data_IF_805805804300
#
_entry.id   IF_805805804300
#
_cell.length_a   1.000
_cell.length_b   1.000
_cell.length_c   1.000
_cell.angle_alpha   90.00
_cell.angle_beta   90.00
_cell.angle_gamma   90.00
#
_symmetry.space_group_name_H-M   'P 1'
#
loop_
_entity.id
_entity.type
_entity.pdbx_description
1 polymer ?
#
# COMPACT_ATOMS: atom_id res chain seq x y z
N UNK A 1 1.03 9.44 -19.06
CA UNK A 1 1.97 8.07 -19.13
C UNK A 1 2.51 7.31 -18.39
N UNK A 2 2.31 6.25 -17.91
CA UNK A 2 3.23 5.58 -17.43
C UNK A 2 4.15 6.17 -15.91
N UNK A 3 4.01 5.63 -14.66
CA UNK A 3 4.02 4.04 -13.85
C UNK A 3 2.87 3.77 -12.65
N UNK A 4 2.03 3.62 -12.40
CA UNK A 4 0.94 3.12 -11.41
C UNK A 4 1.73 1.99 -10.81
N UNK A 5 2.45 2.62 -9.40
CA UNK A 5 2.72 1.19 -8.49
C UNK A 5 1.08 -0.30 -8.08
N UNK A 6 1.91 -1.34 -8.28
CA UNK A 6 1.15 -2.25 -8.88
C UNK A 6 0.35 -3.32 -7.84
N UNK A 7 -0.57 -3.23 -7.49
CA UNK A 7 -1.22 -4.53 -6.82
C UNK A 7 -0.69 -5.88 -6.88
N UNK A 8 -0.03 -6.26 -5.80
CA UNK A 8 0.22 -8.05 -5.95
C UNK A 8 -1.38 -8.59 -5.27
N UNK A 9 -1.69 -9.26 -6.80
CA UNK A 9 -2.51 -10.24 -7.07
C UNK A 9 -2.25 -11.64 -7.24
N UNK A 10 -2.22 -12.79 -6.17
CA UNK A 10 -1.50 -13.48 -7.03
C UNK A 10 -3.00 -14.36 -6.60
N UNK A 11 -3.42 -15.17 -7.62
CA UNK A 11 -4.27 -15.82 -8.10
C UNK A 11 -4.39 -17.26 -8.01
N UNK A 12 -4.70 -18.41 -7.06
CA UNK A 12 -4.59 -19.58 -6.25
C UNK A 12 -5.86 -20.00 -6.82
N UNK A 13 -5.67 -21.15 -8.12
CA UNK A 13 -6.44 -21.79 -8.33
C UNK A 13 -6.48 -23.24 -7.69
N UNK A 14 -8.00 -23.61 -7.37
CA UNK A 14 -8.85 -24.61 -6.61
C UNK A 14 -10.14 -25.42 -8.35
N UNK A 15 -9.76 -26.29 -8.54
CA UNK A 15 -10.80 -27.13 -9.62
C UNK A 15 -11.54 -27.78 -8.51
N UNK A 16 -12.42 -27.01 -8.19
CA UNK A 16 -13.64 -27.68 -7.26
C UNK A 16 -14.88 -27.76 -7.81
N UNK A 17 -14.87 -29.79 -8.24
CA UNK A 17 -15.78 -30.49 -8.59
C UNK A 17 -15.93 -29.77 -10.34
N UNK A 18 -16.30 -31.48 -11.27
CA UNK A 18 -16.54 -31.65 -12.53
C UNK A 18 -17.16 -32.63 -12.31
N UNK A 19 -18.21 -32.45 -11.81
CA UNK A 19 -20.02 -33.57 -11.73
C UNK A 19 -21.19 -33.04 -12.28
N UNK A 20 -21.35 -33.02 -13.10
CA UNK A 20 -22.61 -33.39 -14.07
C UNK A 20 -22.38 -34.90 -14.87
N UNK A 21 -23.10 -36.13 -14.03
CA UNK A 21 -24.66 -36.50 -14.42
C UNK A 21 -25.39 -37.58 -13.99
N UNK A 22 -26.24 -37.53 -13.97
CA UNK A 22 -27.19 -38.67 -13.18
C UNK A 22 -26.98 -39.85 -14.61
N UNK A 23 -26.81 -41.21 -14.01
CA UNK A 23 -26.68 -42.03 -15.04
C UNK A 23 -27.38 -42.55 -16.68
N UNK A 24 -26.17 -41.92 -17.55
CA UNK A 24 -27.17 -42.52 -18.99
C UNK A 24 -26.72 -41.44 -19.93
N UNK A 25 -26.12 -40.30 -20.01
CA UNK A 25 -25.83 -39.63 -20.79
C UNK A 25 -24.23 -39.34 -21.11
N UNK A 26 -23.78 -39.19 -22.33
CA UNK A 26 -22.35 -39.75 -22.90
C UNK A 26 -21.17 -38.38 -22.80
N UNK A 27 -21.47 -37.25 -22.26
CA UNK A 27 -20.47 -36.24 -22.43
C UNK A 27 -19.54 -36.54 -21.44
N UNK A 28 -18.11 -36.79 -22.24
CA UNK A 28 -16.90 -37.24 -21.05
C UNK A 28 -16.02 -35.59 -21.53
N UNK A 29 -17.02 -34.63 -20.99
CA UNK A 29 -15.75 -33.08 -20.41
C UNK A 29 -14.52 -33.32 -19.89
N UNK A 30 -13.39 -33.04 -20.58
CA UNK A 30 -12.31 -32.98 -19.75
C UNK A 30 -11.03 -31.96 -20.10
N UNK A 31 -10.90 -31.43 -18.62
CA UNK A 31 -10.99 -29.77 -19.35
C UNK A 31 -9.09 -30.58 -18.91
N UNK A 32 -8.66 -29.95 -20.43
CA UNK A 32 -7.25 -30.45 -21.14
C UNK A 32 -6.44 -29.36 -20.60
N UNK A 33 -6.21 -28.16 -20.66
CA UNK A 33 -5.54 -27.32 -20.22
C UNK A 33 -5.98 -25.65 -20.02
N UNK A 34 -5.30 -24.93 -19.20
CA UNK A 34 -5.60 -23.32 -18.99
C UNK A 34 -4.41 -22.81 -19.80
N UNK A 35 -4.63 -22.08 -20.24
CA UNK A 35 -3.52 -21.63 -20.80
C UNK A 35 -3.07 -19.90 -20.24
N UNK A 36 -2.61 -19.52 -20.17
CA UNK A 36 -1.66 -18.37 -19.66
C UNK A 36 -0.86 -17.31 -20.24
N UNK A 37 -1.05 -15.71 -20.02
CA UNK A 37 -0.12 -14.98 -20.38
C UNK A 37 -0.08 -13.95 -19.52
N UNK A 38 1.47 -14.05 -19.24
CA UNK A 38 2.77 -14.76 -19.81
C UNK A 38 2.26 -16.72 -18.96
N UNK A 39 2.57 -17.43 -20.02
CA UNK A 39 2.55 -19.27 -19.54
C UNK A 39 3.05 -19.23 -18.59
N UNK A 40 3.10 -19.65 -17.29
CA UNK A 40 3.82 -19.94 -16.09
C UNK A 40 4.60 -21.61 -16.68
N UNK A 41 6.01 -21.51 -16.03
CA UNK A 41 7.05 -22.25 -16.37
C UNK A 41 6.99 -24.08 -16.11
N UNK A 42 6.12 -23.91 -14.93
CA UNK A 42 5.65 -25.06 -14.32
C UNK A 42 4.44 -25.14 -13.72
N UNK A 43 3.84 -26.37 -13.84
CA UNK A 43 2.29 -26.70 -12.95
C UNK A 43 2.59 -27.41 -11.85
N UNK A 44 2.33 -26.68 -10.42
CA UNK A 44 2.47 -27.36 -9.23
C UNK A 44 1.49 -28.63 -9.18
N UNK A 45 2.01 -29.38 -8.77
CA UNK A 45 1.31 -30.72 -8.24
C UNK A 45 -0.03 -30.91 -7.46
N UNK A 46 -0.49 -29.96 -6.83
CA UNK A 46 -1.42 -29.44 -6.08
C UNK A 46 -2.54 -28.57 -6.63
N UNK A 47 -2.05 -28.19 -8.47
CA UNK A 47 -3.26 -27.60 -9.24
C UNK A 47 -3.25 -26.34 -8.74
N UNK A 48 -2.52 -25.13 -7.89
CA UNK A 48 -2.73 -24.16 -7.78
C UNK A 48 -1.51 -23.53 -8.43
N UNK A 49 -1.65 -22.83 -9.54
CA UNK A 49 -0.78 -22.04 -10.09
C UNK A 49 -0.85 -20.23 -9.78
N UNK A 50 0.19 -19.79 -9.03
CA UNK A 50 -0.12 -18.46 -9.38
C UNK A 50 -0.06 -17.66 -9.96
N UNK A 51 -1.15 -16.59 -10.76
CA UNK A 51 -0.56 -15.51 -11.90
C UNK A 51 -0.32 -14.61 -11.03
N UNK A 52 0.95 -13.84 -12.10
CA UNK A 52 1.89 -12.49 -11.08
C UNK A 52 0.71 -11.79 -12.18
N UNK A 53 0.37 -11.01 -11.38
CA UNK A 53 -0.19 -9.43 -11.96
C UNK A 53 0.54 -8.16 -11.71
N UNK A 54 1.76 -7.96 -10.88
CA UNK A 54 2.56 -7.64 -11.16
C UNK A 54 3.16 -6.11 -11.63
N UNK A 55 2.34 -6.50 -13.30
CA UNK A 55 2.40 -5.83 -14.37
C UNK A 55 1.29 -4.69 -14.40
N UNK A 56 0.13 -4.32 -13.27
CA UNK A 56 -0.96 -4.01 -13.06
C UNK A 56 -1.99 -4.69 -13.53
N UNK A 57 -3.48 -4.23 -12.74
CA UNK A 57 -4.47 -4.69 -13.84
C UNK A 57 -5.30 -3.34 -14.12
N UNK A 58 -6.21 -3.98 -15.31
CA UNK A 58 -6.98 -3.06 -16.19
C UNK A 58 -7.80 -3.55 -16.46
N UNK A 59 -9.17 -2.78 -17.08
CA UNK A 59 -10.26 -3.04 -17.92
C UNK A 59 -9.85 -3.56 -19.13
N UNK A 60 -10.73 -4.88 -18.97
CA UNK A 60 -10.54 -5.65 -20.09
C UNK A 60 -9.04 -6.59 -20.71
N UNK A 61 -8.59 -6.68 -19.58
CA UNK A 61 -7.16 -7.60 -19.39
C UNK A 61 -7.98 -8.91 -19.19
N UNK A 62 -7.66 -9.70 -20.08
CA UNK A 62 -7.72 -11.36 -19.94
C UNK A 62 -6.71 -12.03 -18.75
N UNK A 63 -7.87 -12.34 -17.84
CA UNK A 63 -7.45 -13.19 -16.84
C UNK A 63 -7.37 -14.50 -17.18
N UNK A 64 -8.36 -15.28 -17.65
CA UNK A 64 -8.17 -17.04 -18.10
C UNK A 64 -8.39 -16.80 -19.73
N UNK A 65 -7.81 -18.21 -20.56
CA UNK A 65 -8.31 -18.68 -21.71
C UNK A 65 -8.65 -19.93 -21.12
N UNK A 66 -9.70 -20.55 -21.62
CA UNK A 66 -10.53 -21.99 -20.95
C UNK A 66 -10.58 -22.80 -22.72
N UNK A 67 -9.80 -23.49 -22.49
CA UNK A 67 -9.60 -24.93 -23.73
C UNK A 67 -10.85 -25.95 -23.39
N UNK A 68 -11.39 -25.82 -24.17
CA UNK A 68 -12.89 -26.55 -23.82
C UNK A 68 -12.89 -27.50 -25.36
N UNK A 69 -13.63 -28.66 -25.35
CA UNK A 69 -14.06 -29.92 -26.93
C UNK A 69 -15.12 -30.08 -26.23
N UNK A 70 -16.00 -29.87 -27.27
CA UNK A 70 -17.26 -31.12 -27.52
C UNK A 70 -17.08 -32.30 -28.50
N UNK A 71 -16.80 -33.77 -27.54
CA UNK A 71 -16.82 -35.05 -27.98
C UNK A 71 -17.50 -34.95 -29.25
N UNK A 72 -18.49 -34.64 -29.92
CA UNK A 72 -19.84 -34.86 -30.72
C UNK A 72 -18.93 -33.03 -31.66
N UNK A 73 -18.25 -32.65 -31.39
CA UNK A 73 -17.74 -31.69 -32.49
C UNK A 73 -18.70 -30.47 -32.38
N UNK A 74 -19.79 -30.30 -31.46
CA UNK A 74 -20.59 -29.21 -31.44
C UNK A 74 -20.50 -27.75 -30.72
N UNK A 75 -20.45 -26.48 -31.18
CA UNK A 75 -20.27 -25.40 -30.75
C UNK A 75 -20.80 -25.70 -29.06
N UNK A 76 -19.82 -24.75 -28.21
CA UNK A 76 -19.53 -24.76 -26.65
C UNK A 76 -20.22 -23.31 -26.30
N UNK A 77 -20.88 -22.98 -25.31
CA UNK A 77 -21.35 -21.42 -24.91
C UNK A 77 -20.55 -21.41 -23.34
N UNK A 78 -20.06 -20.59 -23.23
CA UNK A 78 -19.25 -19.94 -22.14
C UNK A 78 -19.91 -19.15 -21.20
N UNK A 79 -20.13 -19.36 -20.10
CA UNK A 79 -21.04 -18.26 -19.13
C UNK A 79 -20.27 -18.44 -17.39
N UNK A 80 -20.69 -17.06 -17.24
CA UNK A 80 -20.56 -17.04 -15.17
C UNK A 80 -21.81 -17.51 -14.74
N UNK A 81 -21.78 -18.72 -13.73
CA UNK A 81 -22.95 -18.92 -13.07
C UNK A 81 -22.83 -18.60 -11.80
N UNK A 82 -21.73 -18.41 -11.52
CA UNK A 82 -21.80 -17.73 -9.83
C UNK A 82 -20.60 -17.35 -9.57
N UNK A 83 -20.42 -16.56 -8.57
CA UNK A 83 -19.34 -15.92 -7.92
C UNK A 83 -18.83 -14.18 -8.58
N UNK A 84 -19.39 -13.96 -9.72
CA UNK A 84 -19.71 -12.41 -10.19
C UNK A 84 -21.02 -11.69 -10.13
N UNK A 85 -21.85 -11.58 -9.08
CA UNK A 85 -22.79 -10.75 -8.68
C UNK A 85 -22.81 -8.75 -8.99
N UNK A 86 -22.07 -9.24 -8.53
CA UNK A 86 -21.34 -7.36 -9.02
C UNK A 86 -20.84 -7.45 -10.20
N UNK A 87 -20.66 -8.55 -11.07
CA UNK A 87 -20.24 -8.59 -12.18
C UNK A 87 -18.47 -7.58 -12.23
N UNK A 88 -17.62 -8.18 -12.05
CA UNK A 88 -16.55 -7.52 -11.72
C UNK A 88 -15.56 -8.21 -12.62
N UNK A 89 -15.99 -9.35 -13.30
CA UNK A 89 -15.53 -10.23 -14.59
C UNK A 89 -16.48 -10.16 -15.16
N UNK A 90 -16.00 -10.32 -16.46
CA UNK A 90 -16.98 -10.53 -18.15
C UNK A 90 -16.15 -12.33 -18.92
N UNK A 91 -16.86 -13.00 -19.29
CA UNK A 91 -16.58 -14.07 -19.80
C UNK A 91 -16.73 -14.05 -21.39
N UNK A 92 -15.75 -14.40 -22.33
CA UNK A 92 -15.89 -14.32 -24.04
C UNK A 92 -17.00 -15.68 -23.95
N UNK A 93 -18.48 -15.43 -25.12
CA UNK A 93 -18.86 -16.43 -24.71
C UNK A 93 -18.88 -17.75 -25.66
N UNK A 94 -18.01 -16.93 -26.24
CA UNK A 94 -17.68 -18.27 -27.83
C UNK A 94 -15.82 -18.61 -28.01
N UNK A 95 -15.17 -18.46 -27.07
CA UNK A 95 -13.55 -18.79 -26.43
C UNK A 95 -13.80 -18.77 -25.23
N UNK A 96 -14.29 -18.58 -24.34
CA UNK A 96 -14.66 -18.53 -22.76
C UNK A 96 -12.61 -17.62 -22.44
N UNK A 97 -12.78 -16.56 -22.94
CA UNK A 97 -11.98 -15.63 -22.36
C UNK A 97 -12.77 -15.14 -20.98
N UNK A 98 -11.85 -15.25 -19.47
CA UNK A 98 -12.26 -14.47 -18.32
C UNK A 98 -11.49 -13.26 -18.71
N UNK A 99 -12.29 -12.05 -18.41
CA UNK A 99 -11.53 -10.88 -18.78
C UNK A 99 -12.14 -10.04 -17.19
N UNK A 100 -11.49 -8.83 -16.32
CA UNK A 100 -11.70 -8.13 -15.91
C UNK A 100 -12.55 -6.93 -16.72
N UNK A 101 -13.86 -6.71 -16.07
CA UNK A 101 -14.70 -5.82 -16.45
C UNK A 101 -15.01 -4.93 -15.82
N UNK A 102 -14.65 -4.37 -14.55
CA UNK A 102 -14.42 -3.48 -13.87
C UNK A 102 -14.00 -3.89 -12.85
N UNK A 103 -12.46 -3.47 -13.07
CA UNK A 103 -11.70 -3.06 -11.60
C UNK A 103 -11.95 -2.75 -10.45
N UNK A 104 -12.84 -1.32 -10.31
CA UNK A 104 -13.14 -1.02 -8.95
C UNK A 104 -14.08 -2.08 -8.55
N UNK A 105 -14.17 -2.90 -8.89
CA UNK A 105 -15.28 -3.98 -8.11
C UNK A 105 -14.57 -5.15 -7.72
N UNK A 106 -12.97 -5.39 -8.14
CA UNK A 106 -12.52 -6.48 -7.21
C UNK A 106 -11.79 -5.79 -5.99
N UNK A 107 -12.47 -6.72 -5.05
CA UNK A 107 -12.43 -7.01 -3.67
C UNK A 107 -13.44 -5.77 -2.86
N UNK A 108 -14.33 -5.09 -3.28
CA UNK A 108 -15.06 -4.30 -3.08
C UNK A 108 -16.13 -4.70 -1.51
N UNK A 109 -15.91 -5.63 -1.00
CA UNK A 109 -16.87 -6.34 -0.25
C UNK A 109 -15.82 -6.85 0.83
N UNK A 110 -14.28 -6.73 0.85
CA UNK A 110 -13.48 -6.89 1.80
C UNK A 110 -13.25 -8.44 1.35
N UNK A 111 -13.13 -8.93 0.34
CA UNK A 111 -12.78 -10.51 0.34
C UNK A 111 -11.63 -10.51 0.16
N UNK A 112 -11.07 -11.27 0.47
CA UNK A 112 -9.79 -12.18 0.31
C UNK A 112 -9.53 -13.10 -1.05
N UNK A 113 -10.32 -13.81 -0.94
CA UNK A 113 -10.59 -14.75 -1.95
C UNK A 113 -11.97 -14.59 -2.89
N UNK A 114 -12.09 -14.87 -3.97
CA UNK A 114 -13.42 -15.25 -4.80
C UNK A 114 -13.66 -16.30 -5.61
N UNK A 115 -14.70 -16.79 -5.75
CA UNK A 115 -15.19 -17.52 -6.09
C UNK A 115 -16.09 -17.99 -7.68
N UNK A 116 -15.48 -17.67 -8.47
CA UNK A 116 -15.96 -17.85 -9.78
C UNK A 116 -16.27 -18.80 -10.40
N UNK A 117 -17.58 -19.39 -10.52
CA UNK A 117 -17.58 -20.30 -11.25
C UNK A 117 -18.02 -20.11 -12.55
N UNK A 118 -17.82 -21.07 -13.60
CA UNK A 118 -17.90 -20.80 -14.88
C UNK A 118 -18.96 -22.20 -15.39
N UNK A 119 -20.16 -22.01 -16.24
CA UNK A 119 -20.85 -23.25 -16.50
C UNK A 119 -20.21 -23.01 -18.68
N UNK A 120 -20.51 -24.30 -19.00
CA UNK A 120 -20.11 -24.47 -20.54
C UNK A 120 -21.33 -25.21 -20.82
N UNK A 121 -22.07 -24.98 -21.99
CA UNK A 121 -23.64 -25.50 -22.37
C UNK A 121 -23.06 -26.31 -24.05
N UNK A 122 -23.30 -27.23 -24.36
CA UNK A 122 -23.29 -27.95 -25.67
C UNK A 122 -24.57 -27.59 -26.00
N UNK A 123 -24.25 -27.71 -27.60
CA UNK A 123 -25.69 -27.30 -28.35
C UNK A 123 -26.92 -28.48 -28.06
N UNK A 124 -26.77 -29.44 -27.63
CA UNK A 124 -27.76 -30.31 -27.06
C UNK A 124 -28.49 -29.97 -25.55
N UNK A 125 -27.71 -28.98 -25.15
CA UNK A 125 -28.26 -28.78 -23.58
C UNK A 125 -27.48 -29.41 -22.49
N UNK A 126 -26.11 -30.24 -22.88
CA UNK A 126 -25.59 -30.73 -21.70
C UNK A 126 -24.51 -29.51 -20.90
N UNK A 127 -24.12 -29.09 -19.85
CA UNK A 127 -23.60 -28.58 -19.10
C UNK A 127 -22.88 -29.20 -17.90
N UNK A 128 -21.71 -28.80 -18.45
CA UNK A 128 -20.48 -28.77 -17.18
C UNK A 128 -20.20 -27.13 -16.24
N UNK A 129 -19.46 -27.22 -15.07
CA UNK A 129 -19.04 -26.58 -14.40
C UNK A 129 -17.51 -26.59 -14.13
N UNK A 130 -16.61 -25.61 -14.15
CA UNK A 130 -15.50 -25.58 -13.20
C UNK A 130 -15.59 -24.51 -12.34
N UNK A 131 -14.95 -24.14 -10.87
CA UNK A 131 -14.65 -23.26 -9.83
C UNK A 131 -13.64 -22.68 -10.05
N UNK A 132 -13.55 -21.41 -10.04
CA UNK A 132 -11.96 -21.32 -9.82
C UNK A 132 -12.44 -19.58 -9.11
N UNK A 133 -11.44 -20.18 -8.03
CA UNK A 133 -10.77 -19.55 -6.81
C UNK A 133 -9.56 -18.31 -7.38
N UNK A 134 -9.83 -17.07 -7.01
CA UNK A 134 -9.19 -15.98 -7.38
C UNK A 134 -8.60 -15.18 -5.86
N UNK A 135 -7.65 -15.21 -5.48
CA UNK A 135 -7.21 -14.21 -4.44
C UNK A 135 -7.30 -12.72 -5.15
N UNK A 136 -8.42 -11.81 -4.53
CA UNK A 136 -8.16 -10.80 -4.79
C UNK A 136 -7.05 -9.71 -4.01
N UNK A 137 -6.91 -8.52 -4.18
CA UNK A 137 -6.03 -7.93 -3.49
C UNK A 137 -6.86 -7.40 -2.38
N UNK A 138 -5.78 -7.12 -1.14
CA UNK A 138 -6.70 -6.84 -0.42
C UNK A 138 -7.00 -5.37 -0.23
N UNK A 139 -8.69 -5.54 0.10
CA UNK A 139 -9.37 -4.34 -0.27
C UNK A 139 -8.56 -3.14 0.53
N UNK A 140 -7.51 -2.70 -0.09
CA UNK A 140 -7.40 -1.11 -0.13
C UNK A 140 -8.46 -0.23 -0.60
N UNK A 141 -9.41 0.49 0.78
CA UNK A 141 -10.63 1.39 -0.08
C UNK A 141 -9.78 2.49 -0.54
N UNK A 142 -9.91 2.73 -1.71
CA UNK A 142 -8.94 3.96 -2.17
C UNK A 142 -10.54 5.18 -1.93
N UNK A 143 -10.20 5.33 -0.96
CA UNK A 143 -10.93 7.00 -0.63
C UNK A 143 -10.16 7.92 -1.09
N UNK A 144 -10.59 8.13 -2.44
CA UNK A 144 -9.94 9.16 -3.12
C UNK A 144 -11.04 10.17 -3.10
N UNK A 145 -11.15 11.01 -2.19
CA UNK A 145 -11.62 12.56 -2.21
C UNK A 145 -10.96 12.96 -4.12
N UNK A 146 -12.43 13.35 -5.02
CA UNK A 146 -11.90 13.68 -6.15
C UNK A 146 -10.99 15.30 -6.48
N UNK A 147 -9.96 15.08 -6.02
CA UNK A 147 -8.97 16.52 -6.28
C UNK A 147 -9.52 17.20 -7.78
N UNK A 148 -10.37 17.73 -8.01
CA UNK A 148 -10.99 18.55 -9.50
C UNK A 148 -11.50 20.37 -8.51
N UNK A 149 -11.53 20.45 -7.51
CA UNK A 149 -11.93 21.92 -7.23
C UNK A 149 -11.39 22.07 -5.71
N UNK A 150 -10.93 23.48 -5.33
CA UNK A 150 -10.40 23.86 -3.95
C UNK A 150 -11.75 23.28 -3.10
N UNK A 151 -11.55 22.10 -3.55
CA UNK A 151 -12.33 21.39 -1.85
C UNK A 151 -11.78 21.88 -0.44
N UNK A 152 -13.50 22.56 0.32
CA UNK A 152 -12.97 22.51 1.80
C UNK A 152 -12.63 21.24 2.68
N UNK A 153 -11.44 21.53 3.22
CA UNK A 153 -10.93 20.27 3.84
C UNK A 153 -11.93 19.02 4.60
N UNK A 154 -11.06 18.31 4.52
CA UNK A 154 -11.88 16.53 4.64
C UNK A 154 -11.50 15.95 5.74
N UNK A 155 -12.07 14.72 6.25
CA UNK A 155 -11.70 14.53 7.27
C UNK A 155 -12.23 12.80 6.39
N UNK A 156 -10.71 12.32 6.38
CA UNK A 156 -10.59 10.92 6.20
C UNK A 156 -10.24 9.68 6.55
N UNK A 157 -11.12 8.83 6.93
CA UNK A 157 -10.39 7.36 8.10
C UNK A 157 -10.28 6.60 7.01
N UNK A 158 -9.41 5.71 7.39
CA UNK A 158 -9.41 4.52 6.91
C UNK A 158 -9.91 3.19 7.63
N UNK A 159 -9.28 2.02 7.77
CA UNK A 159 -9.86 0.95 8.44
C UNK A 159 -8.96 0.16 9.09
N UNK A 160 -8.89 -1.17 9.69
CA UNK A 160 -7.75 -1.76 9.81
C UNK A 160 -6.90 -2.39 9.18
N UNK A 161 -6.96 -2.39 7.87
CA UNK A 161 -6.45 -2.88 6.76
C UNK A 161 -5.18 -1.42 6.21
N UNK A 162 -4.48 -2.48 4.81
CA UNK A 162 -3.79 -1.46 4.45
C UNK A 162 -4.78 -0.40 3.49
N UNK A 163 -4.37 0.41 3.59
CA UNK A 163 -5.28 1.53 3.02
C UNK A 163 -4.55 2.29 1.69
N UNK A 164 -5.01 3.58 0.47
CA UNK A 164 -4.55 4.10 -0.03
C UNK A 164 -5.47 5.65 0.05
N UNK A 165 -5.04 6.05 0.73
CA UNK A 165 -5.63 7.37 1.19
C UNK A 165 -5.51 8.81 0.53
N UNK A 166 -5.59 9.86 0.18
CA UNK A 166 -5.61 10.84 -1.14
C UNK A 166 -6.89 11.87 -0.25
N UNK A 167 -5.95 12.95 0.09
CA UNK A 167 -6.72 14.36 -0.01
C UNK A 167 -7.13 14.95 -0.81
N UNK A 168 -7.20 16.14 -0.74
CA UNK A 168 -7.56 17.45 -1.42
C UNK A 168 -6.64 18.53 -1.83
N UNK A 169 -7.10 19.62 -2.08
CA UNK A 169 -6.48 21.06 -2.20
C UNK A 169 -6.84 22.05 -1.18
N UNK A 170 -7.23 21.31 -0.09
CA UNK A 170 -7.38 21.87 1.47
C UNK A 170 -6.96 21.44 2.76
N UNK A 171 -6.78 22.26 3.61
CA UNK A 171 -6.02 21.44 5.12
C UNK A 171 -7.29 20.05 5.17
N UNK A 172 -7.19 18.87 5.04
CA UNK A 172 -7.15 17.55 5.36
C UNK A 172 -7.11 17.10 6.93
N UNK A 173 -7.95 16.42 7.53
CA UNK A 173 -7.54 15.56 8.62
C UNK A 173 -7.48 14.09 8.15
N UNK A 174 -6.44 13.24 7.90
CA UNK A 174 -6.30 11.61 7.62
C UNK A 174 -5.63 11.24 8.69
N UNK A 175 -6.88 9.63 8.23
CA UNK A 175 -6.41 8.82 9.84
C UNK A 175 -5.82 7.40 9.29
N UNK A 176 -5.14 7.09 8.69
CA UNK A 176 -4.42 5.43 8.40
C UNK A 176 -5.83 4.68 9.02
N UNK A 177 -5.07 4.46 10.59
CA UNK A 177 -5.54 3.73 11.98
C UNK A 177 -4.63 2.12 11.60
N UNK A 178 -4.87 1.01 11.39
CA UNK A 178 -4.06 0.14 11.14
C UNK A 178 -4.24 -1.00 10.14
N UNK A 179 -2.50 -0.96 9.40
CA UNK A 179 -2.87 -1.03 8.31
C UNK A 179 -1.38 -0.73 7.80
N UNK A 180 -0.70 -1.06 6.56
CA UNK A 180 0.53 -0.77 5.63
C UNK A 180 -0.18 0.44 4.72
N UNK A 181 -0.33 1.46 5.59
CA UNK A 181 -1.16 2.32 4.61
C UNK A 181 -0.40 3.44 3.75
N UNK A 182 -0.58 3.87 2.51
CA UNK A 182 -0.34 4.55 1.74
C UNK A 182 -0.90 6.32 1.54
N UNK A 183 -0.41 7.51 2.41
CA UNK A 183 -1.61 8.56 2.68
C UNK A 183 -1.00 9.70 1.78
N UNK A 184 -1.16 10.15 1.11
CA UNK A 184 -1.02 11.74 0.32
C UNK A 184 -2.22 12.65 0.48
N UNK A 185 -1.39 13.91 1.46
CA UNK A 185 -2.11 14.96 1.96
C UNK A 185 -2.79 16.02 0.66
N UNK A 186 -1.89 16.05 -0.15
CA UNK A 186 -2.43 17.08 -1.64
C UNK A 186 -1.77 18.20 -0.92
N UNK A 187 -2.59 19.36 -1.59
CA UNK A 187 -2.40 20.49 -1.13
C UNK A 187 -3.21 21.31 0.12
N UNK A 188 -3.04 22.10 0.65
CA UNK A 188 -3.50 22.79 2.14
C UNK A 188 -2.31 22.55 3.07
N UNK A 189 -2.69 22.77 4.14
CA UNK A 189 -1.97 22.05 5.57
C UNK A 189 -2.85 21.08 6.18
N UNK A 190 -2.13 20.09 5.97
CA UNK A 190 -3.08 18.77 6.43
C UNK A 190 -2.12 18.20 7.61
N UNK A 191 -2.82 17.26 8.36
CA UNK A 191 -2.89 16.66 9.43
C UNK A 191 -2.50 14.76 8.56
N UNK A 192 -2.18 14.16 9.10
CA UNK A 192 -1.77 13.21 8.47
C UNK A 192 -1.39 12.09 9.80
N UNK A 193 -2.10 11.11 10.05
CA UNK A 193 -1.76 10.08 11.04
C UNK A 193 -1.66 8.55 10.86
N UNK A 194 -0.44 8.14 10.22
CA UNK A 194 -0.65 6.62 10.14
C UNK A 194 -1.22 5.42 10.67
N UNK A 195 -0.99 6.03 11.66
CA UNK A 195 -1.58 4.93 13.03
C UNK A 195 -0.55 3.69 13.33
N UNK A 196 -0.90 2.62 12.87
CA UNK A 196 -0.13 0.88 13.30
C UNK A 196 0.68 0.65 11.88
N UNK A 197 1.86 -0.07 12.58
CA UNK A 197 2.63 -0.99 11.86
C UNK A 197 3.36 -0.04 10.50
N UNK A 198 3.88 0.05 9.10
CA UNK A 198 4.58 0.94 8.77
C UNK A 198 3.77 1.21 7.44
N UNK A 199 3.99 2.48 7.34
CA UNK A 199 3.12 3.38 6.85
C UNK A 199 3.86 4.33 5.70
N UNK A 200 3.51 4.93 4.75
CA UNK A 200 3.96 5.81 3.34
C UNK A 200 2.99 6.87 3.81
N UNK A 201 3.74 8.10 4.26
CA UNK A 201 2.96 9.42 4.28
C UNK A 201 3.63 10.52 3.74
N UNK A 202 2.88 11.23 2.69
CA UNK A 202 3.72 12.40 2.34
C UNK A 202 2.44 13.26 2.31
N UNK A 203 2.81 14.55 2.67
CA UNK A 203 1.85 15.95 2.97
C UNK A 203 2.24 16.73 1.45
N UNK A 204 2.64 17.10 0.75
CA UNK A 204 2.60 17.39 -0.58
C UNK A 204 2.85 19.16 -0.31
N UNK A 205 2.06 19.92 -0.69
CA UNK A 205 2.28 21.43 -0.50
C UNK A 205 1.42 22.13 -0.09
N UNK A 206 2.09 22.29 1.75
CA UNK A 206 1.35 23.20 2.72
C UNK A 206 2.57 23.42 3.86
N UNK A 207 1.73 23.59 5.24
CA UNK A 207 2.69 23.41 5.98
C UNK A 207 1.89 22.14 6.55
N UNK A 208 2.15 21.43 6.83
CA UNK A 208 2.15 19.88 7.45
C UNK A 208 2.28 19.37 8.86
N UNK A 209 1.50 18.07 8.90
CA UNK A 209 1.45 17.56 10.37
C UNK A 209 1.39 16.25 9.79
N UNK A 210 2.70 15.16 9.98
CA UNK A 210 2.87 14.15 9.98
C UNK A 210 3.26 13.33 11.24
N UNK A 211 2.40 12.27 11.27
CA UNK A 211 2.84 11.40 12.27
C UNK A 211 2.34 9.99 12.20
N UNK A 212 4.10 9.28 11.99
CA UNK A 212 3.93 7.79 11.46
C UNK A 212 3.15 6.84 12.58
N UNK A 213 3.15 6.71 13.29
CA UNK A 213 2.10 5.78 14.53
C UNK A 213 3.20 5.47 15.96
N UNK A 214 2.31 4.44 16.48
CA UNK A 214 2.33 3.85 17.48
C UNK A 214 2.89 2.45 17.39
N UNK A 215 3.87 1.13 18.37
CA UNK A 215 3.32 0.17 17.64
C UNK A 215 4.19 -0.55 16.82
N UNK A 216 6.00 0.32 17.07
CA UNK A 216 7.34 -0.16 16.29
C UNK A 216 6.55 -0.51 14.53
N UNK A 217 6.39 0.32 14.02
CA UNK A 217 6.20 0.79 12.71
C UNK A 217 7.47 1.03 12.35
N UNK A 218 7.84 1.23 10.77
CA UNK A 218 9.08 1.72 10.17
C UNK A 218 8.72 2.35 8.90
N UNK A 219 8.29 3.59 9.53
CA UNK A 219 7.37 4.40 8.95
C UNK A 219 8.35 5.12 7.71
N UNK A 220 7.79 5.68 6.48
CA UNK A 220 8.41 6.67 5.94
C UNK A 220 7.47 8.14 5.70
N UNK A 221 8.26 9.23 6.13
CA UNK A 221 7.65 10.09 6.00
C UNK A 221 8.25 11.14 5.12
N UNK A 222 7.90 11.74 4.18
CA UNK A 222 7.80 13.46 3.34
C UNK A 222 6.74 14.47 3.35
N UNK A 223 7.78 15.48 4.00
CA UNK A 223 6.91 17.15 4.37
C UNK A 223 6.78 17.17 3.07
N UNK A 224 7.27 17.91 2.22
CA UNK A 224 7.21 18.09 0.64
C UNK A 224 7.08 19.38 0.71
N UNK A 225 6.54 20.58 0.51
CA UNK A 225 7.05 22.00 0.23
C UNK A 225 6.18 22.43 1.32
N UNK A 226 6.37 23.41 2.53
CA UNK A 226 6.34 24.06 3.40
C UNK A 226 6.81 23.76 4.37
N UNK A 227 6.72 24.64 5.94
CA UNK A 227 7.07 24.18 7.13
C UNK A 227 6.22 23.07 7.95
N UNK A 228 6.74 22.01 7.42
CA UNK A 228 6.65 20.95 8.20
C UNK A 228 6.72 20.16 9.13
N UNK A 229 5.65 19.86 10.49
CA UNK A 229 6.57 18.68 11.36
C UNK A 229 5.91 17.38 11.50
N UNK A 230 7.14 16.50 11.22
CA UNK A 230 7.11 15.21 11.09
C UNK A 230 7.91 14.57 12.56
N UNK A 231 6.95 13.44 12.69
CA UNK A 231 7.10 12.50 13.99
C UNK A 231 7.26 10.95 13.29
N UNK A 232 7.92 10.21 13.30
CA UNK A 232 7.97 8.52 13.13
C UNK A 232 7.15 7.94 14.20
N UNK A 233 7.79 8.00 15.27
CA UNK A 233 7.01 7.64 16.88
C UNK A 233 7.86 6.03 16.70
N UNK A 234 7.54 4.77 17.25
CA UNK A 234 8.15 4.01 17.36
C UNK A 234 8.87 3.39 16.59
N UNK A 235 10.06 3.10 16.00
CA UNK A 235 10.10 2.15 15.04
C UNK A 235 12.06 2.16 14.18
N UNK A 236 11.81 2.39 12.95
CA UNK A 236 13.14 2.62 12.56
C UNK A 236 12.90 3.31 10.89
N UNK A 237 12.67 4.52 11.32
CA UNK A 237 11.78 5.27 10.42
C UNK A 237 12.34 6.44 9.54
N UNK A 238 11.60 7.22 8.54
CA UNK A 238 12.61 7.42 7.52
C UNK A 238 12.09 9.11 7.42
N UNK A 239 12.31 9.67 7.91
CA UNK A 239 11.98 11.35 7.79
C UNK A 239 12.74 12.26 6.83
N UNK A 240 11.66 12.70 5.68
CA UNK A 240 12.23 13.62 5.02
C UNK A 240 11.59 15.11 4.75
N UNK A 241 12.09 16.25 5.06
CA UNK A 241 11.65 17.65 5.72
C UNK A 241 10.79 18.08 4.26
N UNK A 242 11.74 18.09 3.24
CA UNK A 242 11.74 19.15 2.05
C UNK A 242 12.50 20.04 1.70
N UNK A 243 10.94 20.80 1.03
CA UNK A 243 11.30 22.27 0.92
C UNK A 243 10.84 23.01 1.82
N UNK A 244 11.14 23.80 2.93
CA UNK A 244 11.25 24.51 4.04
C UNK A 244 11.63 24.72 5.03
N UNK A 245 11.56 25.37 6.30
CA UNK A 245 11.96 25.13 7.84
C UNK A 245 10.88 24.08 8.71
N UNK A 246 11.85 22.45 8.99
CA UNK A 246 11.27 21.74 8.84
C UNK A 246 11.71 21.55 10.62
N UNK A 247 10.33 20.33 11.48
CA UNK A 247 10.64 20.68 12.91
C UNK A 247 10.34 19.05 12.98
N UNK A 248 11.17 18.22 13.60
CA UNK A 248 11.41 16.25 13.34
C UNK A 248 11.43 16.33 15.22
N UNK A 249 10.07 15.78 15.74
CA UNK A 249 9.71 15.30 16.76
C UNK A 249 10.51 14.18 17.41
N UNK A 250 11.46 13.79 17.93
CA UNK A 250 11.56 12.75 18.63
C UNK A 250 11.05 12.23 20.01
N UNK A 251 10.58 11.19 19.57
CA UNK A 251 9.42 10.56 21.23
C UNK A 251 10.54 9.63 21.91
N UNK A 252 10.14 9.40 22.92
CA UNK A 252 11.17 8.22 23.52
C UNK A 252 11.06 6.84 23.38
N UNK A 253 11.86 6.05 22.85
CA UNK A 253 12.14 5.15 22.31
C UNK A 253 12.20 4.88 20.86
N UNK A 254 12.52 5.90 20.33
CA UNK A 254 12.18 6.41 18.37
C UNK A 254 12.97 5.27 18.10
N UNK A 255 13.96 4.30 18.30
CA UNK A 255 14.65 3.40 17.33
C UNK A 255 15.52 3.80 16.66
N UNK A 256 15.86 3.85 14.99
CA UNK A 256 16.94 3.93 14.52
C UNK A 256 16.37 4.59 13.20
N UNK A 257 16.24 5.91 13.36
CA UNK A 257 15.36 6.66 12.82
C UNK A 257 16.80 7.67 11.43
N UNK A 258 16.43 8.06 10.53
CA UNK A 258 16.97 8.38 9.34
C UNK A 258 15.95 9.90 9.03
N UNK A 259 16.97 10.83 9.40
CA UNK A 259 16.50 12.24 8.97
C UNK A 259 16.75 13.07 7.87
N UNK A 260 15.91 13.13 7.44
CA UNK A 260 17.05 14.44 6.10
C UNK A 260 16.17 16.24 6.03
N UNK A 261 17.10 16.99 6.55
CA UNK A 261 16.30 18.53 6.49
C UNK A 261 15.88 18.48 4.99
N UNK A 262 16.41 18.38 4.00
CA UNK A 262 15.85 18.13 2.77
C UNK A 262 17.12 19.58 1.61
N UNK A 263 16.29 20.08 0.64
CA UNK A 263 16.97 21.11 0.07
C UNK A 263 16.54 22.37 0.19
N UNK A 264 17.75 23.08 1.22
CA UNK A 264 17.24 24.49 1.90
C UNK A 264 18.63 25.54 2.12
N UNK A 265 18.11 26.40 2.29
CA UNK A 265 18.52 27.54 3.07
C UNK A 265 17.80 27.76 4.40
N UNK A 266 16.97 26.66 4.66
CA UNK A 266 16.12 27.23 5.57
C UNK A 266 16.71 26.63 6.96
N UNK A 267 16.07 25.85 8.47
CA UNK A 267 16.39 26.27 9.03
C UNK A 267 15.64 24.63 9.96
N UNK A 268 16.26 23.86 10.04
CA UNK A 268 15.64 22.92 10.33
C UNK A 268 16.15 22.22 11.62
N UNK A 269 14.83 21.61 12.28
CA UNK A 269 14.80 21.32 13.76
C UNK A 269 14.71 20.21 14.09
N UNK A 270 15.65 19.28 15.04
CA UNK A 270 15.21 17.81 15.70
C UNK A 270 14.81 18.57 17.01
N UNK A 271 13.37 18.32 17.37
CA UNK A 271 13.45 18.29 19.06
C UNK A 271 13.29 17.02 19.44
N UNK A 272 14.12 17.29 20.54
CA UNK A 272 14.59 15.91 21.58
C UNK A 272 13.80 15.83 22.67
N UNK A 273 13.26 17.23 23.35
CA UNK A 273 11.84 17.38 25.04
C UNK A 273 11.46 16.11 24.86
N UNK A 274 11.27 15.57 24.42
CA UNK A 274 10.08 14.69 24.49
C UNK A 274 10.71 13.10 25.20
N UNK A 275 11.79 12.95 24.33
CA UNK A 275 12.94 11.53 24.30
C UNK A 275 13.80 11.99 25.81
N UNK A 276 13.98 13.27 25.80
CA UNK A 276 14.99 13.70 27.17
C UNK A 276 14.18 13.78 28.15
N UNK A 277 12.97 14.05 28.03
CA UNK A 277 11.84 14.82 29.43
C UNK A 277 11.80 13.97 30.54
N UNK A 278 12.50 12.73 30.50
CA UNK A 278 12.41 11.60 31.58
C UNK A 278 13.75 11.65 32.57
N UNK A 279 14.65 12.37 31.50
CA UNK A 279 16.23 12.66 32.28
C UNK A 279 17.17 11.80 31.67
N UNK A 280 16.72 11.39 30.30
CA UNK A 280 17.51 10.01 29.15
C UNK A 280 18.81 11.40 29.21
N UNK A 281 20.12 10.33 29.51
CA UNK A 281 21.00 11.32 28.46
C UNK A 281 20.88 11.38 26.96
N UNK A 282 21.86 11.75 26.10
CA UNK A 282 21.77 11.78 24.87
C UNK A 282 23.26 12.73 24.34
N UNK A 283 23.97 12.36 23.28
CA UNK A 283 25.13 12.64 22.85
C UNK A 283 24.93 13.18 21.19
N UNK A 284 25.51 13.86 20.70
CA UNK A 284 25.48 14.17 18.80
C UNK A 284 26.85 14.10 18.63
N UNK A 285 27.39 13.34 17.65
CA UNK A 285 28.28 13.24 16.64
C UNK A 285 27.88 13.67 15.63
N UNK A 286 28.60 14.47 15.39
CA UNK A 286 28.74 15.50 13.89
C UNK A 286 30.05 15.11 12.95
N UNK A 287 29.73 14.91 11.62
CA UNK A 287 30.42 14.22 10.96
C UNK A 287 31.46 15.15 10.83
N UNK A 288 31.74 16.67 10.92
CA UNK A 288 32.96 17.30 11.31
C UNK A 288 34.03 16.54 12.30
N UNK A 289 33.54 16.16 13.15
CA UNK A 289 34.26 14.83 14.07
C UNK A 289 34.04 15.95 15.76
N UNK A 290 33.26 17.09 15.52
CA UNK A 290 32.46 18.05 17.02
C UNK A 290 31.37 16.82 17.64
N UNK A 291 31.75 16.67 19.48
CA UNK A 291 30.69 16.04 20.00
C UNK A 291 30.28 16.38 21.05
N UNK A 292 28.99 16.20 21.42
CA UNK A 292 28.26 17.31 22.33
C UNK A 292 27.24 16.23 23.35
N UNK A 293 27.77 16.64 24.51
CA UNK A 293 26.90 15.54 25.83
C UNK A 293 25.84 16.46 26.32
N UNK A 294 24.36 15.85 25.90
CA UNK A 294 23.28 17.31 26.74
C UNK A 294 23.78 17.48 28.11
N UNK A 295 24.64 16.90 29.44
CA UNK A 295 24.43 16.63 30.64
C UNK A 295 25.73 17.68 30.92
N UNK A 296 26.50 18.08 29.63
CA UNK A 296 27.42 19.57 29.40
C UNK A 296 27.34 20.80 28.81
N UNK A 297 26.02 20.82 28.30
CA UNK A 297 25.06 22.13 27.68
C UNK A 297 24.37 22.75 28.65
N UNK A 298 24.52 24.08 28.37
CA UNK A 298 23.76 25.16 29.38
C UNK A 298 22.14 25.47 28.24
N UNK A 299 21.02 25.66 28.88
CA UNK A 299 19.71 25.78 28.06
C UNK A 299 19.59 24.33 27.51
N UNK A 300 18.81 24.54 26.44
CA UNK A 300 17.76 23.74 25.65
C UNK A 300 17.56 23.93 23.76
N UNK A 301 19.06 24.43 23.42
CA UNK A 301 19.35 24.84 22.44
C UNK A 301 20.50 24.82 21.88
N UNK A 302 20.82 23.74 20.78
CA UNK A 302 22.09 23.77 20.24
C UNK A 302 22.23 24.47 18.73
N UNK A 303 22.66 25.16 18.43
CA UNK A 303 22.89 25.62 17.04
C UNK A 303 24.40 25.24 16.63
N UNK A 304 23.94 24.15 15.35
CA UNK A 304 24.86 23.06 14.47
C UNK A 304 25.85 24.10 12.98
N UNK A 305 25.07 24.98 13.06
CA UNK A 305 25.09 25.75 11.74
C UNK A 305 24.85 24.78 10.98
N UNK A 306 24.66 25.55 9.46
CA UNK A 306 24.38 25.17 8.13
C UNK A 306 24.47 23.92 7.57
N UNK A 307 23.65 23.11 7.23
CA UNK A 307 23.45 21.58 6.54
C UNK A 307 23.97 20.45 7.35
N UNK A 308 24.55 20.56 8.56
CA UNK A 308 24.92 20.10 9.61
C UNK A 308 24.68 18.24 9.32
N UNK A 309 25.27 17.02 8.92
CA UNK A 309 25.15 15.73 9.18
C UNK A 309 25.97 15.11 10.36
N UNK A 310 25.02 14.06 11.08
CA UNK A 310 25.79 13.33 12.42
C UNK A 310 24.87 12.66 13.26
N UNK A 311 25.14 12.11 14.15
CA UNK A 311 24.11 10.92 15.09
C UNK A 311 23.83 11.36 15.90
N UNK A 312 22.36 11.20 16.36
CA UNK A 312 22.44 11.81 18.23
C UNK A 312 22.12 9.86 18.50
N UNK A 313 22.62 10.01 19.45
CA UNK A 313 22.56 8.92 20.52
C UNK A 313 21.99 8.87 21.69
N UNK A 314 21.04 7.96 21.89
CA UNK A 314 20.63 7.95 23.61
C UNK A 314 20.44 7.03 24.61
N UNK A 315 20.62 7.41 25.51
CA UNK A 315 20.67 6.14 26.77
C UNK A 315 19.86 4.93 26.13
N UNK A 316 18.89 5.10 26.22
CA UNK A 316 17.86 3.62 25.94
C UNK A 316 18.37 2.98 24.54
N UNK A 317 19.68 3.27 23.64
CA UNK A 317 19.72 2.70 22.61
C UNK A 317 19.20 3.35 21.45
N UNK A 318 18.19 4.47 21.51
CA UNK A 318 17.94 4.57 19.99
C UNK A 318 18.75 5.77 19.64
N UNK A 319 19.01 5.68 18.00
CA UNK A 319 19.91 6.77 17.13
C UNK A 319 18.79 7.22 15.72
N UNK A 320 19.75 8.61 15.46
CA UNK A 320 19.06 9.29 14.61
C UNK A 320 20.09 9.38 13.62
N UNK A 321 20.47 9.20 12.68
CA UNK A 321 21.13 9.65 12.15
C UNK A 321 20.53 11.06 10.98
N UNK A 322 21.33 11.78 10.88
CA UNK A 322 20.63 13.03 10.34
C UNK A 322 21.75 13.75 9.65
N UNK A 323 20.68 14.21 8.22
CA UNK A 323 21.63 15.01 7.45
C UNK A 323 21.17 16.52 7.05
N UNK A 324 21.52 17.52 6.69
CA UNK A 324 20.90 19.24 6.47
C UNK A 324 20.07 19.24 7.63
N UNK A 325 20.87 19.53 8.97
CA UNK A 325 20.54 20.18 9.75
C UNK A 325 21.12 21.58 10.78
N UNK A 326 20.55 22.09 11.01
CA UNK A 326 20.77 23.37 11.70
C UNK A 326 20.73 23.40 13.22
N UNK A 327 19.43 23.23 13.83
CA UNK A 327 19.24 23.27 15.08
C UNK A 327 18.89 21.71 15.77
N UNK A 328 19.11 21.94 17.38
CA UNK A 328 18.92 20.57 18.04
C UNK A 328 17.96 21.35 19.25
N UNK A 329 16.82 21.23 19.74
CA UNK A 329 16.56 21.63 21.07
C UNK A 329 15.81 20.40 22.02
N UNK A 330 16.25 20.59 23.33
CA UNK A 330 16.44 19.20 24.14
C UNK A 330 15.27 20.35 25.24
#
# INVERSE_FOLDING_TARGET
MGVGGAAIAAIRIEAIDVTGKPTGDNSDFTLKSIRFDPVPVELPDDGAVPVDLSGGISDGMTVFDFDATDPEGGALTFAISGGNEDGAFSIDPVNGDLRIADESRLGAEGESERLVTIEVTDAAGGRDSASIKIALPPAGDSLSADGGDATPGQVIEGTNQNDRLVGTDGDDEIFGRDGQDHIEGGAGNDVIDGGTRNDELFGGDGDDILIGGRLQGNDRLDGGAGNDVLSGGEGNDRLDGGEGADIFLIEANAGRDRIDGGDGAWTDVIDISAAVGNGQDWTIAIENGASFEGSNLSGNLLDLGENVSGTISFEDGSKIDFTDIEHVVW
#
